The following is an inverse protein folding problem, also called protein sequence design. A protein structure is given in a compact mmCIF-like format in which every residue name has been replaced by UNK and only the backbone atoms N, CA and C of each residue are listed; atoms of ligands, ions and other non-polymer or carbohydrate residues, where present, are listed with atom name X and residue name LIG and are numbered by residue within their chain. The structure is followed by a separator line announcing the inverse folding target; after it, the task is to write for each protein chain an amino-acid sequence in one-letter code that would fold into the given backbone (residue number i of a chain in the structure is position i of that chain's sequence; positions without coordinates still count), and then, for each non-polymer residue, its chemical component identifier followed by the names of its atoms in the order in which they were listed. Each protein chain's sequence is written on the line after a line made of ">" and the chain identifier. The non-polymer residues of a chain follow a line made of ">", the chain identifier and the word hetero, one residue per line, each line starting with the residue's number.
data_IF_156792321927
#
_entry.id   IF_156792321927
#
_cell.length_a   1.000
_cell.length_b   1.000
_cell.length_c   1.000
_cell.angle_alpha   90.00
_cell.angle_beta   90.00
_cell.angle_gamma   90.00
#
_symmetry.space_group_name_H-M   'P 1'
#
loop_
_entity.id
_entity.type
_entity.pdbx_description
1 polymer ?
#
# COMPACT_ATOMS: atom_id res chain seq x y z
N UNK A 1 0.26 13.19 1.30
CA UNK A 1 -0.56 12.82 2.82
C UNK A 1 0.47 11.38 3.17
N UNK A 2 0.57 10.79 4.83
CA UNK A 2 1.90 9.72 4.85
C UNK A 2 0.55 9.02 5.15
N UNK A 3 0.53 7.85 5.23
CA UNK A 3 -0.09 6.57 6.12
C UNK A 3 0.99 5.64 6.72
N UNK A 4 1.31 5.47 8.00
CA UNK A 4 1.99 4.35 8.44
C UNK A 4 1.07 3.48 9.02
N UNK A 5 1.61 2.19 9.56
CA UNK A 5 0.54 1.52 10.14
C UNK A 5 1.18 -0.31 10.15
N UNK A 6 1.33 -1.04 10.41
CA UNK A 6 1.94 -2.33 10.48
C UNK A 6 1.38 -3.25 9.57
N UNK A 7 2.44 -3.83 8.59
CA UNK A 7 2.89 -5.02 7.13
C UNK A 7 1.91 -5.90 7.64
N UNK A 8 0.64 -6.18 7.34
CA UNK A 8 0.04 -7.51 7.48
C UNK A 8 -0.17 -8.44 6.46
N UNK A 9 -0.25 -8.30 5.51
CA UNK A 9 0.32 -8.88 3.93
C UNK A 9 0.96 -7.93 2.82
N UNK A 10 1.87 -8.37 2.13
CA UNK A 10 2.47 -8.19 0.71
C UNK A 10 1.93 -9.22 -0.26
N UNK A 11 2.35 -8.92 -1.42
CA UNK A 11 2.00 -9.83 -2.36
C UNK A 11 3.10 -8.18 -3.78
N UNK A 12 4.21 -9.13 -4.10
CA UNK A 12 5.02 -8.43 -4.68
C UNK A 12 5.33 -8.97 -6.16
N UNK A 13 5.75 -8.26 -7.19
CA UNK A 13 5.75 -8.67 -8.27
C UNK A 13 4.16 -8.72 -9.46
N UNK A 14 3.85 -7.54 -9.29
CA UNK A 14 2.16 -7.05 -9.69
C UNK A 14 2.56 -5.66 -10.74
N UNK A 15 1.39 -5.70 -11.49
CA UNK A 15 1.75 -4.61 -12.54
C UNK A 15 0.04 -4.15 -12.96
N UNK A 16 0.17 -2.55 -12.61
CA UNK A 16 -0.71 -1.74 -12.99
C UNK A 16 -0.97 -0.76 -14.34
N UNK A 17 -1.57 0.10 -14.96
CA UNK A 17 -1.91 0.84 -15.07
C UNK A 17 -2.22 2.15 -14.24
N UNK A 18 -1.33 3.44 -14.30
CA UNK A 18 -1.86 4.40 -12.95
C UNK A 18 -1.10 5.54 -13.87
N UNK A 19 -2.54 6.25 -14.18
CA UNK A 19 -2.23 7.61 -14.58
C UNK A 19 -1.53 7.47 -16.81
N UNK A 20 -1.77 6.56 -17.12
CA UNK A 20 -1.21 5.96 -18.31
C UNK A 20 -0.45 5.56 -18.90
N UNK A 21 0.66 5.40 -17.46
CA UNK A 21 1.54 4.10 -17.91
C UNK A 21 2.05 3.12 -16.71
N UNK A 22 2.66 1.96 -17.11
CA UNK A 22 2.59 0.94 -16.71
C UNK A 22 3.73 0.57 -15.33
N UNK A 23 3.03 0.41 -14.55
CA UNK A 23 3.82 0.90 -13.21
C UNK A 23 3.96 -0.77 -12.66
N UNK A 24 4.92 -1.23 -12.39
CA UNK A 24 5.00 -1.86 -10.96
C UNK A 24 4.83 -1.85 -9.93
N UNK A 25 3.97 -3.20 -8.73
CA UNK A 25 3.34 -2.48 -7.65
C UNK A 25 3.81 -4.08 -6.79
N UNK A 26 3.58 -3.71 -5.55
CA UNK A 26 3.55 -4.50 -4.29
C UNK A 26 2.16 -4.17 -3.72
N UNK A 27 1.62 -5.23 -3.52
CA UNK A 27 -0.27 -5.12 -3.10
C UNK A 27 0.03 -5.53 -1.84
N UNK A 28 -0.18 -4.79 -0.99
CA UNK A 28 0.02 -4.74 0.62
C UNK A 28 -1.70 -4.39 1.35
N UNK A 29 -1.73 -5.03 2.61
CA UNK A 29 -2.27 -4.82 3.80
C UNK A 29 -1.39 -4.06 5.11
N UNK A 30 -2.45 -2.67 5.55
CA UNK A 30 -1.31 -2.28 6.76
C UNK A 30 -2.93 -2.49 7.93
N UNK A 31 -2.30 -2.31 8.56
CA UNK A 31 -2.91 -2.44 10.22
C UNK A 31 -2.87 -0.92 10.93
N UNK A 32 -3.65 -0.10 11.15
CA UNK A 32 -3.48 0.55 11.68
C UNK A 32 -2.94 0.85 13.38
N UNK A 33 -1.71 1.30 13.56
CA UNK A 33 -1.42 2.12 14.70
C UNK A 33 -2.20 2.49 15.91
N UNK A 34 -3.05 2.86 16.03
CA UNK A 34 -4.29 3.00 17.05
C UNK A 34 -5.37 2.05 17.00
N UNK A 35 -5.30 1.40 16.57
CA UNK A 35 -6.80 0.08 16.28
C UNK A 35 -6.45 -0.84 14.60
N UNK A 36 -5.69 -1.75 15.17
CA UNK A 36 -5.03 -3.00 14.75
C UNK A 36 -6.37 -3.60 14.05
N UNK A 37 -7.42 -3.55 14.34
CA UNK A 37 -8.73 -4.35 13.73
C UNK A 37 -9.07 -3.53 12.52
N UNK A 38 -8.51 -2.22 12.02
CA UNK A 38 -8.79 -1.51 11.02
C UNK A 38 -7.25 -1.55 9.92
N UNK A 39 -7.93 -2.22 9.12
CA UNK A 39 -7.28 -2.56 7.56
C UNK A 39 -7.13 -1.74 6.86
N UNK A 40 -6.39 -1.21 5.84
CA UNK A 40 -6.33 -0.64 4.73
C UNK A 40 -5.29 -1.18 4.01
N UNK A 41 -5.91 -1.38 2.13
CA UNK A 41 -5.80 -2.25 1.18
C UNK A 41 -4.59 -0.69 0.38
N UNK A 42 -3.33 -1.25 0.38
CA UNK A 42 -2.32 -0.62 -0.20
C UNK A 42 -1.80 -0.97 -1.37
N UNK A 43 -1.70 -0.06 -2.18
CA UNK A 43 -0.74 -0.59 -3.75
C UNK A 43 0.35 0.28 -3.55
N UNK A 44 1.62 -0.11 -3.57
CA UNK A 44 3.24 0.43 -3.70
C UNK A 44 3.64 0.52 -5.03
N UNK A 45 3.37 1.45 -5.65
CA UNK A 45 3.76 1.32 -6.62
C UNK A 45 5.52 1.78 -6.96
N UNK A 46 5.75 1.68 -7.97
CA UNK A 46 7.17 1.60 -8.56
C UNK A 46 8.44 0.57 -7.93
N UNK A 47 7.63 -0.14 -6.82
CA UNK A 47 8.25 -1.16 -6.27
C UNK A 47 8.57 -2.77 -6.88
N UNK A 48 8.73 -3.50 -6.95
CA UNK A 48 8.64 -4.50 -7.42
C UNK A 48 8.84 -5.56 -6.08
N UNK A 49 9.53 -5.33 -5.44
CA UNK A 49 9.40 -6.32 -3.94
C UNK A 49 9.46 -4.95 -2.82
N UNK A 50 9.16 -4.66 -1.72
CA UNK A 50 9.37 -3.96 -0.64
C UNK A 50 10.06 -4.82 0.26
N UNK A 51 11.37 -4.54 1.28
CA UNK A 51 12.27 -5.24 1.67
C UNK A 51 11.38 -5.37 3.27
N UNK A 52 10.35 -4.60 4.19
CA UNK A 52 9.63 -4.66 5.17
C UNK A 52 9.17 -6.16 5.16
N UNK A 53 9.14 -6.72 6.47
CA UNK A 53 8.78 -8.07 6.67
C UNK A 53 7.36 -7.83 7.32
N UNK A 54 6.68 -9.01 7.14
CA UNK A 54 5.04 -8.66 7.87
C UNK A 54 5.05 -8.80 9.12
N UNK A 55 4.48 -7.90 9.59
CA UNK A 55 4.39 -7.50 11.10
C UNK A 55 5.35 -6.51 11.68
N UNK A 56 6.14 -6.15 10.56
CA UNK A 56 7.08 -4.57 10.58
C UNK A 56 6.26 -3.32 10.39
N UNK A 57 6.82 -2.34 10.83
CA UNK A 57 6.35 -0.91 10.66
C UNK A 57 6.48 -0.40 9.18
N UNK A 58 5.29 0.13 8.63
CA UNK A 58 5.53 0.48 7.13
C UNK A 58 5.25 1.71 7.02
N UNK A 59 5.76 3.01 6.52
CA UNK A 59 5.05 4.35 5.92
C UNK A 59 5.08 4.65 4.38
N UNK A 60 3.96 4.93 3.72
CA UNK A 60 3.31 4.95 2.74
C UNK A 60 2.60 6.58 2.66
N UNK A 61 3.81 7.42 1.50
CA UNK A 61 2.99 8.37 0.94
C UNK A 61 1.85 7.98 -0.28
N UNK A 62 0.73 8.79 0.78
CA UNK A 62 -0.39 8.61 -0.45
C UNK A 62 -0.39 9.67 -1.86
N UNK A 63 -0.50 9.25 -2.61
CA UNK A 63 -0.47 9.48 -4.16
C UNK A 63 -2.31 9.79 -4.44
N UNK A 64 -2.78 8.67 -4.25
CA UNK A 64 -4.28 8.47 -4.36
C UNK A 64 -5.28 8.13 -3.84
N UNK A 65 -6.49 7.92 -3.70
CA UNK A 65 -7.34 7.42 -2.89
C UNK A 65 -8.15 6.95 -4.05
N UNK A 66 -8.83 5.39 -4.10
CA UNK A 66 -9.15 4.98 -4.89
C UNK A 66 -10.47 3.93 -4.04
N UNK A 67 -11.59 4.41 -4.53
CA UNK A 67 -12.61 4.33 -3.64
C UNK A 67 -13.64 2.87 -4.98
N UNK A 68 -13.44 1.57 -4.66
CA UNK A 68 -14.17 0.51 -5.73
C UNK A 68 -15.33 0.80 -5.04
N UNK A 69 -16.52 1.73 -5.59
CA UNK A 69 -18.15 1.49 -5.57
C UNK A 69 -18.88 0.11 -5.26
N UNK A 70 -18.29 -0.44 -5.90
CA UNK A 70 -19.29 -2.12 -6.31
C UNK A 70 -18.60 -3.03 -5.42
N UNK A 71 -17.23 -2.90 -4.59
CA UNK A 71 -16.55 -3.96 -3.84
C UNK A 71 -16.67 -3.12 -2.31
N UNK A 72 -16.66 -1.90 -2.47
CA UNK A 72 -16.71 -1.26 -0.88
C UNK A 72 -15.58 -0.73 -0.61
N UNK A 73 -14.51 -1.55 -1.26
CA UNK A 73 -12.92 -1.24 -0.89
C UNK A 73 -12.32 -0.14 -0.81
N UNK A 74 -11.54 0.52 -0.29
CA UNK A 74 -11.12 1.58 0.00
C UNK A 74 -9.43 0.75 0.11
N UNK A 75 -8.95 1.71 -1.36
CA UNK A 75 -6.93 1.34 -1.71
C UNK A 75 -6.78 2.46 -1.96
N UNK A 76 -5.52 2.99 -1.43
CA UNK A 76 -4.60 3.56 -1.55
C UNK A 76 -3.27 3.45 -2.54
N UNK A 77 -3.34 4.33 -3.49
CA UNK A 77 -2.32 3.98 -4.15
C UNK A 77 -1.43 5.14 -3.74
N UNK A 78 0.00 4.58 -3.42
CA UNK A 78 0.95 5.00 -2.49
C UNK A 78 2.38 4.62 -3.05
N UNK A 79 3.41 5.43 -2.55
CA UNK A 79 5.06 4.77 -2.56
C UNK A 79 5.56 4.67 -1.41
N UNK A 80 6.37 4.08 -1.59
CA UNK A 80 7.22 3.54 -0.39
C UNK A 80 7.85 4.47 0.15
N UNK A 81 7.52 5.32 1.57
CA UNK A 81 8.91 6.23 2.00
C UNK A 81 10.04 5.30 2.48
N UNK A 82 11.39 5.24 1.78
CA UNK A 82 12.32 5.07 2.57
C UNK A 82 12.84 5.19 3.51
N UNK A 83 12.91 5.26 4.82
CA UNK A 83 13.67 5.44 6.04
C UNK A 83 14.97 4.82 5.94
N UNK A 84 15.81 5.80 5.27
CA UNK A 84 17.13 5.45 5.67
C UNK A 84 17.67 5.22 7.14
#
# INVERSE_FOLDING_TARGET
>A
MIREGTLVTKEPGLHTIFQGEEHNYVRCVIADLVDPERHFECRVLDETDIAIGIGEHIKLEVLKVVTERHSGVVRFDCHLIHTE
#
